data_IF_238433727562
#
_entry.id   IF_238433727562
#
_cell.length_a   1.000
_cell.length_b   1.000
_cell.length_c   1.000
_cell.angle_alpha   90.00
_cell.angle_beta   90.00
_cell.angle_gamma   90.00
#
_symmetry.space_group_name_H-M   'P 1'
#
loop_
_entity.id
_entity.type
_entity.pdbx_description
1 polymer ?
#
# COMPACT_ATOMS: atom_id res chain seq x y z
N UNK A 1 -26.16 0.01 7.55
CA UNK A 1 -24.50 -0.22 7.46
C UNK A 1 -24.27 -1.89 7.48
N UNK A 2 -24.70 -2.08 9.13
CA UNK A 2 -24.41 -3.34 9.52
C UNK A 2 -25.18 -4.23 8.03
N UNK A 3 -26.58 -4.28 7.49
CA UNK A 3 -26.71 -4.83 6.33
C UNK A 3 -26.03 -4.89 5.17
N UNK A 4 -25.14 -4.11 5.20
CA UNK A 4 -24.74 -3.87 3.86
C UNK A 4 -23.28 -4.76 4.58
N UNK A 5 -22.62 -4.88 5.36
CA UNK A 5 -21.22 -5.66 5.86
C UNK A 5 -21.78 -7.03 6.21
N UNK A 6 -22.87 -7.45 6.13
CA UNK A 6 -23.44 -8.76 6.21
C UNK A 6 -23.30 -9.50 4.88
N UNK A 7 -24.04 -8.71 4.02
CA UNK A 7 -24.24 -8.82 2.38
C UNK A 7 -22.97 -8.88 1.79
N UNK A 8 -21.43 -8.29 2.07
CA UNK A 8 -20.26 -8.33 1.58
C UNK A 8 -19.36 -9.59 2.21
N UNK A 9 -19.59 -9.46 3.51
CA UNK A 9 -18.94 -10.63 4.37
C UNK A 9 -19.29 -11.48 5.15
N UNK A 10 -20.75 -11.82 4.44
CA UNK A 10 -21.63 -13.01 4.62
C UNK A 10 -21.82 -14.11 3.72
N UNK A 11 -22.30 -15.44 4.08
CA UNK A 11 -22.26 -16.80 3.25
C UNK A 11 -20.92 -16.89 2.30
N UNK A 12 -21.36 -17.74 1.51
CA UNK A 12 -20.50 -18.67 0.59
C UNK A 12 -19.97 -17.33 -0.51
N UNK A 13 -20.45 -16.40 -0.74
CA UNK A 13 -19.96 -16.05 -1.54
C UNK A 13 -19.72 -14.09 -0.86
N UNK A 14 -18.82 -14.36 0.11
CA UNK A 14 -17.92 -13.25 0.97
C UNK A 14 -17.39 -12.61 -0.14
N UNK A 15 -16.82 -11.54 0.53
CA UNK A 15 -16.35 -10.46 -1.00
C UNK A 15 -14.50 -11.21 -0.91
N UNK A 16 -14.12 -11.52 -1.38
CA UNK A 16 -12.59 -11.51 -0.90
C UNK A 16 -11.09 -10.58 -1.82
N UNK A 17 -10.61 -10.57 -0.76
CA UNK A 17 -9.31 -9.38 -0.79
C UNK A 17 -8.65 -9.61 -1.60
N UNK A 18 -8.38 -9.34 -3.17
CA UNK A 18 -7.19 -9.19 -3.77
C UNK A 18 -6.37 -8.13 -4.14
N UNK A 19 -5.07 -8.56 -4.02
CA UNK A 19 -4.19 -6.93 -3.79
C UNK A 19 -3.73 -6.15 -5.48
N UNK A 20 -3.48 -7.45 -6.46
CA UNK A 20 -3.64 -7.05 -8.00
C UNK A 20 -4.50 -7.07 -8.53
N UNK A 21 -5.63 -6.43 -7.69
CA UNK A 21 -7.02 -6.70 -8.85
C UNK A 21 -7.90 -5.15 -8.28
N UNK A 22 -7.65 -4.21 -8.94
CA UNK A 22 -8.34 -2.93 -9.15
C UNK A 22 -9.93 -3.01 -10.00
N UNK A 23 -10.65 -2.73 -9.36
CA UNK A 23 -12.32 -3.55 -10.07
C UNK A 23 -12.90 -2.00 -10.21
N UNK A 24 -13.94 -1.81 -10.58
CA UNK A 24 -14.96 -0.22 -10.80
C UNK A 24 -16.00 -1.08 -9.47
N UNK A 25 -16.42 -0.46 -9.28
CA UNK A 25 -18.06 -0.70 -8.00
C UNK A 25 -18.57 -2.00 -8.38
N UNK A 26 -19.06 -1.62 -9.93
CA UNK A 26 -20.08 -2.49 -10.50
C UNK A 26 -19.27 -4.21 -10.61
N UNK A 27 -17.98 -3.66 -11.10
CA UNK A 27 -17.00 -4.87 -11.67
C UNK A 27 -16.55 -5.76 -10.18
N UNK A 28 -16.11 -5.11 -8.76
CA UNK A 28 -16.36 -5.67 -7.28
C UNK A 28 -17.74 -6.21 -7.21
N UNK A 29 -18.54 -5.48 -7.43
CA UNK A 29 -19.98 -6.38 -6.49
C UNK A 29 -20.32 -7.58 -7.58
N UNK A 30 -20.28 -7.95 -8.93
CA UNK A 30 -19.96 -8.90 -9.84
C UNK A 30 -19.27 -10.27 -9.23
N UNK A 31 -18.21 -9.76 -9.08
CA UNK A 31 -17.10 -10.77 -9.09
C UNK A 31 -17.13 -10.64 -7.76
N UNK A 32 -17.64 -10.30 -6.69
CA UNK A 32 -17.39 -10.93 -4.86
C UNK A 32 -15.59 -10.38 -4.71
N UNK A 33 -15.13 -9.46 -5.46
CA UNK A 33 -13.43 -9.55 -5.32
C UNK A 33 -12.96 -8.16 -5.56
N UNK A 34 -11.82 -7.96 -4.71
CA UNK A 34 -10.97 -6.79 -5.76
C UNK A 34 -10.01 -6.13 -4.14
N UNK A 35 -9.62 -5.47 -4.70
CA UNK A 35 -8.26 -4.60 -3.49
C UNK A 35 -9.13 -3.64 -2.56
N UNK A 36 -8.47 -2.94 -1.74
CA UNK A 36 -8.75 -1.93 -1.14
C UNK A 36 -9.95 -0.72 -1.78
N UNK A 37 -8.76 -0.21 -2.90
CA UNK A 37 -9.85 0.81 -3.60
C UNK A 37 -11.27 0.00 -4.43
N UNK A 38 -11.49 -0.90 -4.96
CA UNK A 38 -12.28 -2.00 -5.52
C UNK A 38 -13.19 -1.81 -4.41
N UNK A 39 -13.09 -2.04 -3.07
CA UNK A 39 -13.91 -2.21 -1.90
C UNK A 39 -14.48 -1.15 -1.35
N UNK A 40 -13.55 0.14 -1.44
CA UNK A 40 -14.32 1.30 -0.82
C UNK A 40 -14.91 1.99 -1.76
N UNK A 41 -14.87 1.65 -3.11
CA UNK A 41 -15.71 2.29 -3.77
C UNK A 41 -17.19 1.59 -4.39
N UNK A 42 -16.98 0.48 -3.72
CA UNK A 42 -18.00 -0.58 -3.70
C UNK A 42 -19.01 0.02 -2.70
N UNK A 43 -18.13 -0.64 -1.36
CA UNK A 43 -18.73 0.00 -0.14
C UNK A 43 -19.83 1.71 -0.34
N UNK A 44 -18.39 2.48 -0.59
CA UNK A 44 -19.77 4.13 -0.87
C UNK A 44 -20.35 4.13 -1.83
N UNK A 45 -20.32 3.37 -2.66
CA UNK A 45 -21.58 3.13 -3.39
C UNK A 45 -23.02 2.48 -2.81
N UNK A 46 -22.84 1.53 -2.56
CA UNK A 46 -23.99 0.68 -1.67
C UNK A 46 -24.62 1.51 -0.35
N UNK A 47 -23.50 2.06 0.11
CA UNK A 47 -23.89 2.95 1.63
C UNK A 47 -24.68 4.30 1.07
N UNK A 48 -24.77 4.80 0.27
CA UNK A 48 -24.84 6.14 -0.25
C UNK A 48 -26.42 6.23 -0.66
N UNK A 49 -25.94 5.01 -1.39
CA UNK A 49 -27.64 4.31 -2.62
C UNK A 49 -28.55 4.24 -0.93
N UNK A 50 -28.25 3.63 0.01
CA UNK A 50 -29.62 3.99 1.10
C UNK A 50 -29.23 4.65 1.75
N UNK A 51 -29.09 5.93 1.54
CA UNK A 51 -28.85 7.42 2.22
C UNK A 51 -27.41 7.60 3.20
N UNK A 52 -27.00 6.83 3.86
CA UNK A 52 -25.35 6.96 4.52
C UNK A 52 -24.34 7.88 4.01
N UNK A 53 -24.06 8.73 5.09
CA UNK A 53 -22.70 9.80 4.81
C UNK A 53 -21.70 8.88 4.87
N UNK A 54 -20.98 8.12 3.82
CA UNK A 54 -19.99 7.47 3.88
C UNK A 54 -19.03 8.37 2.93
N UNK A 55 -18.02 8.43 3.56
CA UNK A 55 -16.45 8.68 2.77
C UNK A 55 -15.33 8.25 2.84
N UNK A 56 -14.49 8.48 1.39
CA UNK A 56 -13.57 7.59 1.62
C UNK A 56 -12.44 8.50 2.48
N UNK A 57 -11.33 7.38 2.74
CA UNK A 57 -10.66 7.96 3.86
C UNK A 57 -8.74 7.16 3.38
N UNK A 58 -7.49 7.70 3.71
CA UNK A 58 -6.56 7.32 3.03
C UNK A 58 -6.01 7.44 4.47
N UNK A 59 -5.04 6.16 4.15
CA UNK A 59 -4.21 5.78 5.49
C UNK A 59 -2.74 6.41 5.03
N UNK A 60 -2.10 7.35 6.00
CA UNK A 60 -0.94 7.64 5.48
C UNK A 60 0.21 7.11 5.82
N UNK A 61 0.14 5.79 6.19
CA UNK A 61 1.69 4.84 6.59
C UNK A 61 1.03 3.42 5.80
N UNK A 62 1.16 2.85 4.46
CA UNK A 62 1.21 2.14 3.71
C UNK A 62 1.47 0.86 4.82
N UNK A 63 0.52 -0.27 5.17
CA UNK A 63 0.65 -1.28 5.94
C UNK A 63 1.25 -2.29 4.59
N UNK A 64 1.12 -2.20 3.75
CA UNK A 64 1.56 -3.37 2.45
C UNK A 64 2.56 -2.51 1.27
N UNK A 65 3.87 -3.25 1.46
CA UNK A 65 4.73 -3.04 0.25
C UNK A 65 4.97 -4.48 -0.36
N UNK A 66 4.49 -4.17 -1.78
CA UNK A 66 3.81 -4.67 -2.91
C UNK A 66 5.36 -4.55 -4.08
N UNK A 67 6.00 -5.56 -4.46
CA UNK A 67 6.47 -5.62 -5.42
C UNK A 67 5.38 -5.93 -7.01
N UNK A 68 5.89 -5.08 -7.76
CA UNK A 68 4.64 -5.52 -8.87
C UNK A 68 5.99 -5.18 -9.76
N UNK A 69 6.26 -6.58 -10.44
CA UNK A 69 7.06 -7.08 -11.82
C UNK A 69 8.34 -6.12 -11.88
N UNK A 70 9.42 -6.31 -10.38
CA UNK A 70 10.36 -5.66 -10.09
C UNK A 70 10.05 -4.45 -9.20
N UNK A 71 8.92 -3.70 -9.34
CA UNK A 71 8.85 -1.71 -8.88
C UNK A 71 8.29 -2.13 -7.73
N UNK A 72 9.17 -1.74 -6.23
CA UNK A 72 8.46 -1.74 -5.10
C UNK A 72 7.78 -0.16 -5.25
N UNK A 73 6.61 -0.62 -4.98
CA UNK A 73 5.12 -0.06 -4.47
C UNK A 73 4.31 0.43 -3.35
N UNK A 74 4.89 1.43 -2.66
CA UNK A 74 4.29 2.44 -1.92
C UNK A 74 2.97 2.68 -2.01
N UNK A 75 1.86 1.33 -2.01
CA UNK A 75 0.67 1.41 -2.34
C UNK A 75 -0.09 2.82 -1.10
N UNK A 76 -1.04 3.45 -1.28
CA UNK A 76 -2.04 4.04 -0.49
C UNK A 76 -2.92 3.42 -0.03
N UNK A 77 -2.89 2.95 1.15
CA UNK A 77 -4.03 2.01 1.55
C UNK A 77 -5.25 3.07 1.77
N UNK A 78 -7.01 2.81 1.22
CA UNK A 78 -8.07 4.00 1.49
C UNK A 78 -8.78 2.65 1.89
N UNK A 79 -9.48 3.07 3.03
CA UNK A 79 -10.80 2.89 3.22
C UNK A 79 -11.84 3.77 3.80
N UNK A 80 -13.13 3.26 4.40
CA UNK A 80 -14.04 4.24 4.30
C UNK A 80 -14.82 4.68 6.09
N UNK A 81 -15.23 5.88 6.12
CA UNK A 81 -15.23 6.17 7.10
C UNK A 81 -17.70 6.53 6.61
N UNK A 82 -18.50 6.17 7.57
CA UNK A 82 -19.36 6.28 7.66
C UNK A 82 -19.73 6.65 9.15
N UNK A 83 -20.30 8.49 8.84
CA UNK A 83 -21.04 9.08 10.22
C UNK A 83 -22.24 8.94 9.87
N UNK A 84 -22.93 9.29 11.09
CA UNK A 84 -23.99 8.33 11.48
C UNK A 84 -24.58 8.79 13.07
N UNK A 85 -25.22 10.04 13.41
CA UNK A 85 -25.89 9.82 14.58
C UNK A 85 -24.74 10.93 15.69
N UNK A 86 -24.09 11.41 14.76
CA UNK A 86 -22.83 12.20 15.38
C UNK A 86 -21.90 11.12 16.21
N UNK A 87 -21.61 9.63 15.79
CA UNK A 87 -20.96 9.16 15.56
C UNK A 87 -20.32 8.83 14.03
N UNK A 88 -18.59 8.05 14.27
CA UNK A 88 -18.01 7.49 13.19
C UNK A 88 -17.41 6.17 13.55
N UNK A 89 -18.11 5.95 12.20
CA UNK A 89 -17.65 4.26 11.80
C UNK A 89 -17.02 4.36 10.36
N UNK A 90 -15.48 3.49 11.33
CA UNK A 90 -14.65 2.59 10.22
C UNK A 90 -15.05 1.85 10.00
N UNK A 91 -14.87 1.53 8.04
CA UNK A 91 -15.50 0.39 7.44
C UNK A 91 -13.99 0.13 6.45
N UNK A 92 -12.87 -1.26 7.39
CA UNK A 92 -11.90 -2.01 6.91
C UNK A 92 -11.88 -3.26 6.13
N UNK A 93 -11.18 -2.99 4.55
CA UNK A 93 -11.02 -4.53 3.59
C UNK A 93 -9.89 -5.31 4.28
N UNK A 94 -9.28 -5.07 5.23
CA UNK A 94 -8.40 -5.67 5.70
C UNK A 94 -8.09 -5.36 7.10
N UNK A 95 -8.71 -6.50 7.91
CA UNK A 95 -9.17 -6.53 9.31
C UNK A 95 -7.63 -6.55 10.08
N UNK A 96 -6.85 -6.69 9.75
CA UNK A 96 -5.55 -6.91 10.47
C UNK A 96 -4.57 -5.43 10.26
N UNK A 97 -5.20 -4.59 10.08
CA UNK A 97 -5.44 -3.23 9.80
C UNK A 97 -6.39 -2.31 10.26
N UNK A 98 -7.55 -3.31 10.91
CA UNK A 98 -8.33 -1.92 11.76
C UNK A 98 -8.08 -1.50 12.80
N UNK A 99 -7.18 -1.67 13.35
CA UNK A 99 -6.63 -0.67 14.80
C UNK A 99 -6.07 0.24 14.15
N UNK A 100 -5.36 0.62 13.30
CA UNK A 100 -4.45 1.65 12.74
C UNK A 100 -5.57 2.63 11.66
N UNK A 101 -6.60 1.72 11.20
CA UNK A 101 -7.45 2.83 10.40
C UNK A 101 -8.56 3.62 11.40
N UNK A 102 -9.21 2.39 12.46
CA UNK A 102 -9.91 3.26 13.41
C UNK A 102 -9.39 4.39 13.93
N UNK A 103 -8.25 5.02 13.77
CA UNK A 103 -7.70 6.08 14.16
C UNK A 103 -7.22 7.04 13.47
N UNK A 104 -7.07 6.88 11.97
CA UNK A 104 -6.78 7.87 10.83
C UNK A 104 -7.88 8.47 10.29
N UNK A 105 -7.54 9.62 10.73
CA UNK A 105 -9.04 10.80 9.66
C UNK A 105 -8.34 11.86 9.27
N UNK A 106 -8.15 10.88 7.90
CA UNK A 106 -7.26 11.79 6.35
C UNK A 106 -8.73 11.57 5.44
N UNK A 107 -10.32 12.00 5.87
CA UNK A 107 -11.28 11.90 4.56
C UNK A 107 -10.80 12.53 3.46
N UNK A 108 -10.83 11.66 2.47
CA UNK A 108 -10.54 12.16 0.73
C UNK A 108 -11.67 12.60 0.12
N UNK A 109 -11.36 13.60 -1.40
CA UNK A 109 -12.88 13.55 -2.03
C UNK A 109 -12.71 12.51 -3.16
N UNK A 110 -14.13 12.03 -3.93
CA UNK A 110 -14.09 11.02 -4.68
C UNK A 110 -13.18 11.37 -6.12
N UNK A 111 -12.68 12.18 -6.24
CA UNK A 111 -11.64 11.95 -7.39
C UNK A 111 -10.42 11.99 -6.93
N UNK A 112 -10.01 11.67 -5.71
CA UNK A 112 -8.62 10.85 -5.38
C UNK A 112 -8.85 9.64 -5.08
N UNK A 113 -9.82 9.03 -5.01
CA UNK A 113 -10.37 7.63 -5.20
C UNK A 113 -10.14 6.94 -6.42
N UNK A 114 -10.48 8.14 -7.47
CA UNK A 114 -10.75 7.38 -8.79
C UNK A 114 -9.25 7.20 -9.71
N UNK A 115 -8.59 9.01 -9.08
CA UNK A 115 -7.02 8.45 -9.44
C UNK A 115 -6.36 7.43 -9.18
N UNK A 116 -6.56 7.50 -7.94
CA UNK A 116 -6.09 5.95 -7.07
C UNK A 116 -6.54 4.60 -7.75
N UNK A 117 -7.53 4.58 -8.61
CA UNK A 117 -8.17 3.41 -9.62
C UNK A 117 -7.60 3.47 -10.89
N UNK A 118 -7.74 4.70 -11.30
CA UNK A 118 -6.85 4.76 -12.59
C UNK A 118 -5.06 4.31 -12.50
N UNK A 119 -4.52 5.17 -11.41
CA UNK A 119 -2.83 4.75 -10.95
C UNK A 119 -3.06 3.25 -10.89
N UNK A 120 -4.02 2.68 -10.07
CA UNK A 120 -3.55 1.39 -10.18
C UNK A 120 -3.93 0.43 -11.37
N UNK A 121 -4.73 0.53 -12.04
CA UNK A 121 -4.81 -0.28 -12.99
C UNK A 121 -4.05 -0.17 -14.21
N UNK A 122 -3.32 1.50 -14.17
CA UNK A 122 -2.00 1.71 -15.32
C UNK A 122 -1.38 1.48 -14.94
N UNK A 123 -0.66 0.62 -13.55
CA UNK A 123 -0.04 0.06 -13.04
C UNK A 123 0.43 -1.18 -13.70
N UNK A 124 -0.75 -1.97 -13.24
CA UNK A 124 -0.58 -3.44 -13.07
C UNK A 124 -1.08 -3.71 -15.17
N UNK A 125 -1.87 -2.54 -16.30
CA UNK A 125 -1.41 -2.38 -17.77
C UNK A 125 0.23 -2.28 -17.69
N UNK A 126 0.94 -1.57 -17.16
CA UNK A 126 1.88 -1.29 -17.30
C UNK A 126 2.98 -2.50 -16.78
N UNK A 127 3.04 -3.42 -15.75
CA UNK A 127 3.38 -4.32 -15.28
C UNK A 127 3.19 -5.95 -16.39
N UNK A 128 2.07 -5.52 -17.32
CA UNK A 128 1.47 -6.59 -18.42
C UNK A 128 2.16 -6.26 -19.68
N UNK A 129 2.65 -5.40 -19.63
CA UNK A 129 3.35 -4.79 -20.78
C UNK A 129 2.38 -4.04 -21.96
N UNK A 130 1.05 -4.37 -21.31
CA UNK A 130 -0.07 -2.74 -22.58
C UNK A 130 0.50 -1.33 -22.21
N UNK A 131 1.24 -1.12 -23.24
CA UNK A 131 2.12 0.01 -22.67
C UNK A 131 1.32 1.33 -23.21
N UNK A 132 0.44 1.03 -24.46
CA UNK A 132 -0.97 2.26 -24.70
C UNK A 132 -1.96 2.18 -23.66
N UNK A 133 -2.40 1.14 -23.21
CA UNK A 133 -3.47 1.44 -21.84
C UNK A 133 -3.05 1.65 -20.33
N UNK A 134 -1.78 1.42 -20.56
CA UNK A 134 -1.08 2.12 -18.89
C UNK A 134 -0.88 3.76 -19.14
N UNK A 135 -0.73 4.20 -20.43
CA UNK A 135 -0.52 5.29 -20.55
C UNK A 135 -1.62 5.94 -20.55
N UNK A 136 -2.84 5.76 -20.81
CA UNK A 136 -4.08 6.15 -21.05
C UNK A 136 -4.35 6.20 -19.57
N UNK A 137 -4.35 5.24 -18.84
CA UNK A 137 -4.97 5.04 -17.28
C UNK A 137 -4.29 6.15 -16.40
N UNK A 138 -2.84 6.17 -16.89
CA UNK A 138 -1.98 6.82 -15.67
C UNK A 138 -2.50 8.60 -15.62
N UNK A 139 -2.52 9.01 -17.58
CA UNK A 139 -3.08 10.55 -17.43
C UNK A 139 -4.23 10.75 -16.90
N UNK A 140 -5.22 9.53 -17.58
CA UNK A 140 -6.55 9.54 -16.14
C UNK A 140 -6.33 9.86 -14.87
N UNK A 141 -5.22 9.25 -14.52
CA UNK A 141 -5.42 9.54 -13.16
C UNK A 141 -4.88 10.94 -12.85
N UNK A 142 -3.83 11.34 -13.34
CA UNK A 142 -3.42 12.50 -13.30
C UNK A 142 -4.43 13.90 -13.69
N UNK A 143 -4.73 13.51 -14.56
CA UNK A 143 -6.57 14.43 -14.97
C UNK A 143 -7.38 14.45 -13.90
N UNK A 144 -7.70 13.56 -13.26
CA UNK A 144 -8.77 13.32 -12.08
C UNK A 144 -7.82 13.98 -11.16
N UNK A 145 -6.82 13.80 -10.90
CA UNK A 145 -6.07 14.53 -9.67
C UNK A 145 -4.65 14.94 -9.86
N UNK A 146 -4.36 15.94 -9.74
CA UNK A 146 -2.53 16.33 -10.16
C UNK A 146 -1.71 16.25 -8.85
N UNK A 147 -2.96 15.97 -8.11
CA UNK A 147 -1.93 15.77 -6.83
C UNK A 147 -1.69 13.99 -6.13
N UNK A 148 -1.97 13.63 -6.96
CA UNK A 148 -1.64 11.79 -6.68
C UNK A 148 -0.15 11.52 -7.42
N UNK A 149 1.01 11.95 -6.18
CA UNK A 149 1.77 11.57 -6.44
C UNK A 149 1.98 10.31 -7.16
N UNK A 150 1.69 9.36 -6.35
CA UNK A 150 2.07 7.73 -7.54
C UNK A 150 1.54 7.36 -9.21
N UNK A 151 0.28 8.16 -9.13
CA UNK A 151 0.29 8.76 -11.02
C UNK A 151 1.68 9.09 -11.20
N UNK A 152 2.05 10.14 -11.00
CA UNK A 152 3.43 10.90 -11.35
C UNK A 152 4.39 9.82 -11.29
N UNK A 153 4.76 9.19 -9.94
CA UNK A 153 5.52 7.85 -10.14
C UNK A 153 5.20 6.92 -11.31
N UNK A 154 4.32 6.44 -11.71
CA UNK A 154 3.79 5.51 -12.65
C UNK A 154 4.29 6.31 -13.74
N UNK A 155 3.55 7.61 -13.84
CA UNK A 155 4.09 8.05 -15.37
C UNK A 155 5.82 8.17 -15.67
N UNK A 156 6.70 8.26 -14.46
CA UNK A 156 7.70 8.04 -14.67
C UNK A 156 8.87 6.87 -15.03
N UNK A 157 8.02 5.80 -14.49
CA UNK A 157 8.00 4.56 -14.48
C UNK A 157 7.85 4.36 -16.26
N UNK A 158 6.47 4.66 -16.49
CA UNK A 158 6.51 4.01 -18.04
C UNK A 158 7.21 5.16 -19.03
N UNK A 159 7.50 6.22 -18.51
CA UNK A 159 8.89 7.16 -19.40
C UNK A 159 10.48 6.22 -19.87
N UNK A 160 10.49 5.80 -18.67
CA UNK A 160 12.09 4.64 -18.71
C UNK A 160 11.53 3.77 -19.45
N UNK A 161 10.38 2.96 -19.26
CA UNK A 161 10.11 2.01 -20.03
C UNK A 161 10.41 2.09 -21.55
N UNK A 162 10.10 3.70 -22.06
CA UNK A 162 10.08 3.90 -23.44
C UNK A 162 11.32 4.65 -23.96
N UNK A 163 11.97 4.69 -22.82
CA UNK A 163 13.64 5.25 -22.86
C UNK A 163 13.70 6.70 -23.22
N UNK A 164 12.37 7.20 -22.61
CA UNK A 164 12.50 8.57 -22.36
C UNK A 164 12.84 9.14 -21.32
N UNK A 165 13.95 9.23 -20.82
CA UNK A 165 14.87 9.03 -19.68
C UNK A 165 14.68 10.54 -18.80
N UNK A 166 14.51 12.13 -20.27
CA UNK A 166 13.79 12.96 -19.48
C UNK A 166 12.93 13.14 -18.90
N UNK A 167 11.31 12.84 -19.58
CA UNK A 167 10.36 12.77 -19.48
C UNK A 167 10.27 11.85 -18.04
N UNK A 168 11.08 10.81 -17.73
CA UNK A 168 10.75 9.73 -16.73
C UNK A 168 11.18 10.74 -15.53
N UNK A 169 12.47 11.40 -15.29
CA UNK A 169 12.83 12.11 -14.36
C UNK A 169 12.08 13.55 -14.35
N UNK A 170 11.33 13.95 -14.71
CA UNK A 170 10.47 15.24 -14.52
C UNK A 170 9.41 14.77 -13.66
N UNK A 171 9.01 13.39 -14.47
CA UNK A 171 7.73 12.85 -13.79
C UNK A 171 8.25 12.54 -12.55
N UNK A 172 9.26 11.62 -11.86
CA UNK A 172 9.36 11.66 -10.54
C UNK A 172 10.11 12.65 -9.93
N UNK A 173 10.66 13.48 -10.20
CA UNK A 173 10.53 15.04 -9.59
C UNK A 173 8.83 15.24 -9.26
N UNK A 174 8.24 15.61 -10.17
CA UNK A 174 6.63 16.26 -10.14
C UNK A 174 6.25 14.94 -8.45
N UNK A 175 6.37 13.65 -8.95
CA UNK A 175 5.66 12.32 -7.69
C UNK A 175 6.69 13.03 -6.36
N UNK A 176 7.53 13.57 -6.49
CA UNK A 176 8.54 14.13 -4.86
C UNK A 176 8.17 15.16 -4.90
N UNK A 177 7.13 15.88 -5.50
CA UNK A 177 6.72 17.12 -4.80
C UNK A 177 5.13 16.93 -4.61
N UNK A 178 4.55 16.12 -4.96
CA UNK A 178 3.25 15.82 -4.35
C UNK A 178 3.12 15.03 -3.49
N UNK A 179 4.20 14.14 -3.17
CA UNK A 179 4.71 13.14 -2.01
C UNK A 179 6.12 13.53 -1.51
N UNK A 180 5.88 14.62 -0.94
CA UNK A 180 7.58 15.02 0.15
C UNK A 180 7.94 13.43 0.90
N UNK A 181 7.16 12.80 0.89
CA UNK A 181 7.33 11.43 2.21
C UNK A 181 7.68 9.89 1.76
N UNK A 182 7.42 9.84 -0.28
CA UNK A 182 7.54 9.00 -0.15
C UNK A 182 8.97 8.26 -0.43
N UNK A 183 9.35 7.52 -0.04
CA UNK A 183 10.70 6.83 -0.05
C UNK A 183 10.95 5.95 -1.40
N UNK A 184 9.77 5.51 -1.93
CA UNK A 184 10.05 4.79 -3.15
C UNK A 184 10.52 5.82 -4.15
N UNK A 185 9.70 6.81 -4.56
CA UNK A 185 9.71 8.07 -5.43
C UNK A 185 11.87 8.14 -5.34
N UNK A 186 12.10 8.05 -4.11
CA UNK A 186 13.69 8.65 -3.65
C UNK A 186 14.37 7.50 -3.80
N UNK A 187 14.24 6.27 -4.04
CA UNK A 187 14.59 4.91 -4.43
C UNK A 187 14.65 5.38 -5.68
N UNK A 188 13.53 5.20 -6.60
CA UNK A 188 13.65 5.32 -8.02
C UNK A 188 14.56 6.56 -8.55
N UNK A 189 14.40 7.75 -8.03
CA UNK A 189 15.67 8.85 -8.51
C UNK A 189 16.86 8.62 -8.06
N UNK A 190 17.48 7.75 -6.82
CA UNK A 190 18.59 7.39 -6.83
C UNK A 190 18.86 6.24 -7.79
N UNK A 191 17.95 5.75 -7.93
CA UNK A 191 18.88 4.60 -9.21
C UNK A 191 18.92 4.72 -10.87
N UNK A 192 17.84 5.72 -10.98
CA UNK A 192 18.22 6.79 -12.38
C UNK A 192 19.19 6.92 -12.17
N UNK A 193 19.79 8.10 -10.99
CA UNK A 193 20.98 8.93 -11.21
C UNK A 193 22.30 8.37 -11.26
N UNK A 194 22.53 7.01 -10.56
CA UNK A 194 23.19 6.02 -10.44
C UNK A 194 23.04 5.55 -12.00
N UNK A 195 22.96 5.12 -12.39
CA UNK A 195 22.34 4.72 -13.72
C UNK A 195 23.32 5.62 -14.90
N UNK A 196 22.74 7.03 -14.61
CA UNK A 196 23.25 8.30 -15.42
C UNK A 196 24.93 8.61 -15.13
N UNK A 197 25.14 8.34 -14.34
CA UNK A 197 26.28 8.71 -13.75
C UNK A 197 26.55 9.96 -12.83
N UNK A 198 25.34 10.13 -12.13
CA UNK A 198 25.16 11.37 -11.42
C UNK A 198 24.97 11.48 -9.67
N UNK A 199 26.06 10.74 -9.79
CA UNK A 199 26.58 10.37 -8.03
C UNK A 199 26.12 11.00 -6.88
N UNK A 200 26.35 12.40 -7.19
CA UNK A 200 26.20 13.44 -6.26
C UNK A 200 24.23 13.14 -5.86
N UNK A 201 23.82 13.32 -6.89
CA UNK A 201 21.99 13.43 -7.43
C UNK A 201 21.69 12.01 -6.36
N UNK A 202 22.61 10.82 -6.64
CA UNK A 202 21.83 9.62 -6.32
C UNK A 202 22.33 9.55 -4.92
N UNK A 203 23.25 10.28 -4.33
CA UNK A 203 23.52 9.54 -3.27
C UNK A 203 22.47 10.68 -2.15
N UNK A 204 22.10 11.65 -2.46
CA UNK A 204 21.34 12.37 -1.93
C UNK A 204 19.92 11.90 -2.29
N UNK A 205 19.28 11.50 -3.37
CA UNK A 205 18.18 10.77 -3.28
C UNK A 205 18.30 9.56 -2.20
N UNK A 206 19.34 9.27 -2.15
CA UNK A 206 19.44 7.41 -1.38
C UNK A 206 19.33 8.01 -0.02
N UNK A 207 20.27 9.06 0.66
CA UNK A 207 19.94 9.18 1.92
C UNK A 207 18.70 9.98 2.48
N UNK A 208 17.71 10.52 1.47
CA UNK A 208 16.49 11.11 1.17
C UNK A 208 15.25 9.86 1.91
N UNK A 209 15.80 9.14 0.77
CA UNK A 209 14.49 7.56 0.96
C UNK A 209 14.72 6.78 1.91
N UNK A 210 16.02 6.46 2.39
CA UNK A 210 16.58 6.50 3.97
C UNK A 210 16.06 6.78 5.03
N UNK A 211 15.88 7.97 4.88
CA UNK A 211 15.49 8.83 6.10
C UNK A 211 13.95 8.63 5.96
N UNK A 212 13.40 8.41 4.99
CA UNK A 212 11.85 8.86 4.55
C UNK A 212 11.38 7.26 5.20
N UNK A 213 12.03 6.08 4.74
CA UNK A 213 11.60 4.98 5.05
C UNK A 213 12.00 4.29 6.84
N UNK A 214 12.51 5.39 7.73
CA UNK A 214 13.55 5.33 8.75
C UNK A 214 12.10 5.59 9.66
N UNK A 215 11.49 6.56 9.27
CA UNK A 215 10.02 7.45 9.52
C UNK A 215 8.70 6.24 9.72
N UNK A 216 8.85 5.37 8.91
CA UNK A 216 7.79 4.44 8.53
C UNK A 216 7.86 3.74 9.33
N UNK A 217 6.75 3.65 10.60
CA UNK A 217 6.84 1.68 11.60
C UNK A 217 6.74 0.79 10.56
N UNK A 218 6.05 0.51 9.63
CA UNK A 218 5.75 -0.44 8.79
C UNK A 218 6.74 -0.98 7.77
N UNK A 219 7.54 0.15 7.28
CA UNK A 219 9.13 -0.50 7.05
C UNK A 219 10.02 -0.86 7.94
N UNK A 220 10.51 -0.62 9.56
CA UNK A 220 10.90 -1.67 10.38
C UNK A 220 9.72 -2.52 10.78
N UNK A 221 8.61 -3.01 10.99
CA UNK A 221 7.71 -4.38 10.82
C UNK A 221 8.16 -5.13 9.88
N UNK A 222 8.39 -4.77 8.45
CA UNK A 222 8.90 -5.59 7.04
C UNK A 222 9.88 -6.09 7.64
N UNK A 223 11.22 -5.17 8.04
CA UNK A 223 12.77 -5.47 8.11
C UNK A 223 12.55 -6.51 9.81
N UNK A 224 11.24 -6.42 10.40
CA UNK A 224 11.47 -7.46 10.99
C UNK A 224 11.25 -8.95 10.89
N UNK A 225 10.01 -9.30 9.68
CA UNK A 225 9.93 -10.28 9.15
C UNK A 225 11.18 -10.96 8.49
N UNK A 226 11.26 -10.03 7.76
CA UNK A 226 12.57 -10.87 6.47
C UNK A 226 13.94 -11.44 7.61
N UNK A 227 14.18 -10.57 9.05
CA UNK A 227 14.88 -11.08 9.90
C UNK A 227 14.86 -12.29 10.96
N UNK A 228 13.51 -12.54 10.69
CA UNK A 228 12.83 -13.71 11.08
C UNK A 228 13.08 -15.14 10.20
N UNK A 229 12.70 -14.91 9.35
CA UNK A 229 12.56 -15.69 8.01
C UNK A 229 14.64 -15.79 7.65
N UNK A 230 15.47 -14.98 8.26
CA UNK A 230 17.05 -14.85 7.78
C UNK A 230 17.16 -16.24 8.95
N UNK A 231 16.20 -16.14 10.23
CA UNK A 231 16.71 -16.82 11.29
C UNK A 231 16.98 -15.69 12.41
N UNK A 232 17.40 -14.60 12.21
CA UNK A 232 17.83 -14.12 13.44
C UNK A 232 17.09 -13.22 14.00
N UNK A 233 16.45 -13.77 14.82
CA UNK A 233 15.44 -13.36 15.75
C UNK A 233 15.63 -12.23 16.88
N UNK A 234 17.47 -11.88 16.98
CA UNK A 234 17.51 -10.65 17.47
C UNK A 234 17.56 -9.45 16.93
N UNK A 235 17.34 -9.64 15.57
CA UNK A 235 17.87 -8.45 14.44
C UNK A 235 16.08 -8.40 14.56
N UNK A 236 15.52 -9.37 14.02
CA UNK A 236 13.74 -9.14 14.03
C UNK A 236 13.15 -8.47 15.86
N UNK A 237 13.86 -8.80 16.83
CA UNK A 237 13.34 -7.75 18.15
C UNK A 237 13.34 -6.71 17.84
N UNK A 238 14.69 -5.89 17.34
CA UNK A 238 15.00 -5.01 17.55
C UNK A 238 14.64 -3.81 16.28
N UNK A 239 14.15 -4.74 15.11
CA UNK A 239 13.73 -3.67 14.07
C UNK A 239 12.15 -3.87 14.59
N UNK A 240 11.33 -4.74 15.42
CA UNK A 240 9.94 -4.83 15.62
C UNK A 240 9.81 -3.76 17.00
N UNK A 241 11.12 -3.31 17.28
CA UNK A 241 11.28 -2.18 19.03
C UNK A 241 11.04 -0.94 18.17
N UNK A 242 11.52 -1.11 17.13
CA UNK A 242 11.48 0.46 16.13
C UNK A 242 10.60 0.80 15.79
N UNK A 243 9.59 -0.55 15.08
CA UNK A 243 8.24 0.14 14.08
C UNK A 243 7.10 0.07 15.59
N UNK A 244 7.33 -0.31 16.98
CA UNK A 244 6.80 -0.20 18.19
C UNK A 244 6.91 1.40 18.84
N UNK A 245 7.74 1.82 18.41
CA UNK A 245 8.62 3.06 19.03
C UNK A 245 7.75 3.99 17.94
N UNK A 246 7.51 3.80 16.60
CA UNK A 246 7.33 4.46 15.76
C UNK A 246 5.77 4.90 15.74
N UNK A 247 5.53 3.66 16.43
CA UNK A 247 3.69 3.58 16.29
C UNK A 247 3.23 2.61 17.87
N UNK A 248 3.45 3.40 19.04
CA UNK A 248 3.50 2.69 20.48
C UNK A 248 2.07 2.03 20.49
N UNK A 249 1.12 2.63 19.62
CA UNK A 249 -0.64 2.20 19.77
C UNK A 249 -0.57 1.21 19.28
N UNK A 250 -0.37 0.53 18.09
CA UNK A 250 -0.57 -0.49 17.32
C UNK A 250 -0.02 -2.07 17.85
N UNK A 251 -1.05 -2.14 18.66
CA UNK A 251 -1.19 -3.53 19.57
C UNK A 251 -0.60 -5.06 19.18
N UNK A 252 -0.37 -4.86 17.66
CA UNK A 252 -0.25 -6.10 17.03
C UNK A 252 1.63 -6.22 16.82
N UNK A 253 2.22 -4.91 17.35
CA UNK A 253 3.62 -4.76 17.18
C UNK A 253 3.71 -5.44 18.74
N UNK A 254 3.06 -4.74 19.71
CA UNK A 254 3.24 -5.47 20.55
C UNK A 254 3.06 -7.06 21.19
N UNK A 255 2.11 -7.22 20.82
CA UNK A 255 1.77 -8.76 20.74
C UNK A 255 2.95 -9.67 20.31
N UNK A 256 3.11 -9.65 19.45
CA UNK A 256 4.59 -9.98 18.35
C UNK A 256 5.79 -9.89 19.09
N UNK A 257 6.42 -8.44 20.22
CA UNK A 257 7.56 -8.55 20.56
C UNK A 257 7.48 -9.11 21.57
N UNK A 258 5.97 -9.55 22.58
CA UNK A 258 6.49 -10.32 23.66
C UNK A 258 6.38 -11.69 23.11
N UNK A 259 5.92 -12.11 22.00
CA UNK A 259 6.10 -13.67 21.38
C UNK A 259 7.52 -13.66 21.45
N UNK A 260 8.34 -13.20 20.25
CA UNK A 260 9.54 -13.11 19.96
C UNK A 260 10.46 -12.79 21.47
N UNK A 261 10.37 -12.60 22.18
CA UNK A 261 11.02 -12.48 23.64
C UNK A 261 11.26 -13.71 23.92
N UNK A 262 9.34 -14.68 24.34
CA UNK A 262 9.46 -15.62 24.75
C UNK A 262 10.27 -16.60 23.95
N UNK A 263 10.28 -16.57 22.78
CA UNK A 263 10.84 -17.38 21.97
C UNK A 263 12.61 -17.36 22.13
N UNK A 264 13.09 -16.17 21.88
CA UNK A 264 14.60 -16.10 22.45
C UNK A 264 14.94 -16.53 23.39
N UNK A 265 13.97 -15.85 24.47
CA UNK A 265 14.34 -16.90 26.17
C UNK A 265 14.47 -18.53 26.59
N UNK A 266 13.36 -18.85 25.43
CA UNK A 266 13.12 -20.36 25.68
C UNK A 266 14.45 -21.09 25.15
N UNK A 267 15.19 -20.20 24.12
CA UNK A 267 16.39 -21.00 23.58
C UNK A 267 16.25 -21.80 21.86
N UNK A 268 14.77 -21.56 22.19
CA UNK A 268 14.48 -22.42 20.70
C UNK A 268 14.51 -21.98 19.79
N UNK A 269 14.95 -22.26 18.65
CA UNK A 269 15.61 -21.41 17.11
C UNK A 269 14.08 -21.54 16.74
N UNK A 270 13.80 -20.35 15.56
CA UNK A 270 12.63 -20.32 14.83
C UNK A 270 12.22 -21.46 13.58
N UNK A 271 12.05 -23.02 14.37
CA UNK A 271 11.59 -23.78 13.32
C UNK A 271 10.26 -23.33 13.07
N UNK A 272 10.53 -23.12 11.99
CA UNK A 272 8.89 -23.24 10.91
C UNK A 272 7.85 -22.60 11.94
N UNK A 273 7.23 -22.03 12.08
CA UNK A 273 5.64 -21.24 12.82
C UNK A 273 5.20 -20.63 11.85
N UNK A 274 6.00 -20.23 11.11
CA UNK A 274 5.25 -19.03 9.79
C UNK A 274 4.78 -19.72 8.92
N UNK A 275 4.13 -21.17 8.50
CA UNK A 275 3.32 -21.54 7.46
C UNK A 275 1.62 -21.17 7.50
N UNK A 276 1.59 -20.24 7.98
CA UNK A 276 -0.61 -20.40 8.33
C UNK A 276 -0.48 -19.08 7.81
N UNK A 277 0.48 -17.90 7.65
CA UNK A 277 -0.16 -16.68 7.30
C UNK A 277 0.81 -15.87 6.53
N UNK A 278 1.07 -16.71 5.06
CA UNK A 278 1.23 -16.10 4.14
C UNK A 278 0.15 -16.13 3.36
N UNK A 279 -0.33 -14.48 3.85
CA UNK A 279 -0.81 -13.78 2.18
C UNK A 279 -0.27 -13.99 0.99
N UNK A 280 -1.14 -14.98 -0.03
CA UNK A 280 -1.08 -15.23 -1.18
C UNK A 280 -0.11 -13.95 -1.65
N UNK A 281 0.60 -13.29 -1.36
CA UNK A 281 1.73 -12.31 -1.70
C UNK A 281 2.99 -12.82 -1.75
N UNK A 282 3.68 -13.75 -0.96
CA UNK A 282 4.74 -14.19 -0.92
C UNK A 282 4.97 -15.90 -1.36
N UNK A 283 3.85 -16.22 -2.30
CA UNK A 283 4.04 -17.95 -2.62
C UNK A 283 5.09 -17.20 -4.03
N UNK A 284 5.39 -16.76 -4.97
CA UNK A 284 5.82 -16.26 -6.12
C UNK A 284 7.60 -15.91 -5.97
N UNK A 285 7.69 -15.93 -4.60
CA UNK A 285 9.34 -15.06 -4.68
C UNK A 285 10.20 -16.59 -4.66
N UNK A 286 10.18 -17.41 -5.48
CA UNK A 286 10.92 -19.08 -5.13
C UNK A 286 10.77 -19.82 -7.07
N UNK A 287 10.24 -19.27 -7.90
CA UNK A 287 10.42 -19.91 -8.75
C UNK A 287 10.54 -18.67 -10.13
N UNK A 288 11.42 -18.09 -10.22
CA UNK A 288 12.48 -18.42 -11.33
C UNK A 288 13.57 -17.91 -11.31
#
# INVERSE_FOLDING_TARGET
MQRILDGLYGGEEAFSYVAQETLSASEAFEKRRGNCVSFAMLFVSLAREVGLDARFNQIDYSPVWEEIGGILVETTHINVIVYSAGSQYVVESLPEYAEVASRSRNPIPDERVFSHYFNNSGLLALAEGEMSRALELIKSAIETDPTNGSAWQNLGLYRFREGDNLAGEEALLEASKQNSRSSSVCFLLSQYYEKTGEVAKAETFARLGAKRSKKNPFFHYYKSREALEEGDLKKAIKRLEKAQRLLPQYAKFQAELVSLRQLLDSGRGIAQTHQGETSTAERSLRKH
#
